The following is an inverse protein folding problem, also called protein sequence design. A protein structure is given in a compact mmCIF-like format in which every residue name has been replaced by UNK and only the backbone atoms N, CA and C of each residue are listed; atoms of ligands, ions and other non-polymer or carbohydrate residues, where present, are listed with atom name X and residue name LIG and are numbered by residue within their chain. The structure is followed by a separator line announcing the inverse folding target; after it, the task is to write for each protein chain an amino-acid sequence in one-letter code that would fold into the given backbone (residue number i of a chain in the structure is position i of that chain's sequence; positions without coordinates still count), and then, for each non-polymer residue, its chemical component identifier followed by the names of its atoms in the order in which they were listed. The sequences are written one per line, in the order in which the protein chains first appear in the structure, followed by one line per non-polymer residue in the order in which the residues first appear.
data_IF_680503880125
#
_entry.id   IF_680503880125
#
_cell.length_a   1.000
_cell.length_b   1.000
_cell.length_c   1.000
_cell.angle_alpha   90.00
_cell.angle_beta   90.00
_cell.angle_gamma   90.00
#
_symmetry.space_group_name_H-M   'P 1'
#
loop_
_entity.id
_entity.type
_entity.pdbx_description
1 polymer ?
#
# COMPACT_ATOMS: atom_id res chain seq x y z
N UNK A 1 49.73 10.73 36.50
CA UNK A 1 48.74 10.37 36.21
C UNK A 1 47.33 10.52 35.84
N UNK A 2 47.06 12.39 36.15
CA UNK A 2 46.11 13.14 35.63
C UNK A 2 45.58 13.34 34.20
N UNK A 3 46.55 13.01 33.28
CA UNK A 3 46.78 13.19 31.95
C UNK A 3 46.41 12.37 31.30
N UNK A 4 46.91 11.20 31.37
CA UNK A 4 46.56 9.69 30.91
C UNK A 4 44.85 9.28 31.27
N UNK A 5 44.35 9.41 32.48
CA UNK A 5 43.33 9.14 33.10
C UNK A 5 42.14 9.93 32.04
N UNK A 6 42.46 11.32 31.63
CA UNK A 6 41.98 12.05 31.04
C UNK A 6 42.18 12.06 29.42
N UNK A 7 42.84 11.76 28.75
CA UNK A 7 42.83 10.72 27.22
C UNK A 7 42.52 9.65 27.46
N UNK A 8 42.50 8.66 28.57
CA UNK A 8 41.33 7.73 28.29
C UNK A 8 39.70 7.80 28.46
N UNK A 9 39.16 9.11 29.14
CA UNK A 9 38.22 9.34 29.15
C UNK A 9 37.90 9.86 27.69
N UNK A 10 38.57 10.82 27.12
CA UNK A 10 38.09 11.10 25.88
C UNK A 10 38.45 10.24 24.82
N UNK A 11 38.80 9.20 24.77
CA UNK A 11 39.34 7.77 23.62
C UNK A 11 37.60 7.36 24.11
N UNK A 12 37.06 7.16 25.44
CA UNK A 12 36.38 6.51 25.37
C UNK A 12 35.10 7.04 25.09
N UNK A 13 34.80 8.25 25.47
CA UNK A 13 34.13 8.97 25.02
C UNK A 13 34.29 9.08 22.95
N UNK A 14 34.88 8.91 22.54
CA UNK A 14 34.82 9.28 20.79
C UNK A 14 34.34 7.58 20.19
N UNK A 15 34.87 7.24 21.30
CA UNK A 15 34.07 5.66 21.09
C UNK A 15 32.88 5.29 21.25
N UNK A 16 32.14 6.09 22.01
CA UNK A 16 30.81 5.79 22.59
C UNK A 16 29.92 6.84 21.04
N UNK A 17 30.50 7.52 20.37
CA UNK A 17 30.01 8.71 19.78
C UNK A 17 29.91 7.39 18.13
N UNK A 18 31.10 6.85 18.21
CA UNK A 18 30.73 5.87 16.31
C UNK A 18 29.63 4.83 16.64
N UNK A 19 29.14 4.77 17.85
CA UNK A 19 28.06 3.66 17.88
C UNK A 19 27.04 4.03 17.28
N UNK A 20 26.41 5.13 16.71
CA UNK A 20 25.43 5.57 16.25
C UNK A 20 25.40 5.68 14.44
N UNK A 21 26.11 5.04 13.82
CA UNK A 21 26.40 4.57 12.49
C UNK A 21 25.21 4.27 11.49
N UNK A 22 24.28 3.43 12.32
CA UNK A 22 22.94 2.41 11.61
C UNK A 22 21.88 3.36 11.74
N UNK A 23 21.83 4.47 10.99
CA UNK A 23 20.66 4.88 10.80
C UNK A 23 20.68 5.03 9.13
N UNK A 24 20.62 3.70 8.75
CA UNK A 24 20.84 3.10 7.26
C UNK A 24 18.84 3.18 7.13
N UNK A 25 18.65 3.88 6.14
CA UNK A 25 16.84 3.88 6.11
C UNK A 25 16.64 2.39 5.29
N UNK A 26 16.11 1.86 6.16
CA UNK A 26 16.20 0.40 5.47
C UNK A 26 14.59 0.22 4.88
N UNK A 27 15.32 0.70 3.17
CA UNK A 27 14.19 0.51 2.47
C UNK A 27 13.50 -0.44 2.83
N UNK A 28 12.43 -0.63 3.20
CA UNK A 28 12.17 -2.00 4.13
C UNK A 28 11.69 -2.66 3.09
N UNK A 29 12.06 -3.89 3.09
CA UNK A 29 11.77 -5.42 2.45
C UNK A 29 11.08 -5.02 1.40
N UNK A 30 11.20 -4.43 0.60
CA UNK A 30 11.13 -4.47 -0.95
C UNK A 30 11.97 -5.60 -2.01
N UNK A 31 11.85 -6.93 -2.00
CA UNK A 31 12.22 -7.93 -2.99
C UNK A 31 12.66 -7.26 -4.43
N UNK A 32 13.43 -7.51 -4.60
CA UNK A 32 13.69 -7.03 -5.98
C UNK A 32 13.59 -7.43 -7.19
N UNK A 33 13.13 -8.90 -7.00
CA UNK A 33 12.45 -9.72 -7.90
C UNK A 33 11.10 -10.43 -7.69
N UNK A 34 10.27 -10.06 -8.32
CA UNK A 34 8.81 -10.69 -7.78
C UNK A 34 8.95 -12.32 -8.08
N UNK A 35 8.27 -13.21 -6.28
CA UNK A 35 8.53 -13.95 -6.25
C UNK A 35 7.32 -14.92 -7.18
N UNK A 36 6.79 -14.20 -8.24
CA UNK A 36 5.65 -14.81 -8.88
C UNK A 36 6.06 -14.28 -10.85
N UNK A 37 5.97 -14.98 -11.23
CA UNK A 37 5.78 -14.97 -12.89
C UNK A 37 4.67 -13.80 -12.90
N UNK A 38 5.00 -12.79 -13.47
CA UNK A 38 3.99 -11.46 -14.12
C UNK A 38 3.51 -11.41 -15.53
N UNK A 39 2.55 -11.95 -15.75
CA UNK A 39 2.29 -11.67 -17.49
C UNK A 39 1.82 -9.96 -17.42
N UNK A 40 1.03 -9.57 -16.93
CA UNK A 40 0.49 -8.24 -16.77
C UNK A 40 -0.75 -7.54 -15.78
N UNK A 41 0.41 -6.26 -15.64
CA UNK A 41 -0.50 -5.78 -14.75
C UNK A 41 -1.25 -4.67 -14.94
N UNK A 42 -2.36 -4.32 -14.60
CA UNK A 42 -3.08 -3.04 -15.56
C UNK A 42 -4.49 -2.56 -14.75
N UNK A 43 -4.84 -1.11 -14.96
CA UNK A 43 -5.85 -1.23 -13.98
C UNK A 43 -7.20 -0.71 -15.03
N UNK A 44 -8.42 -0.57 -14.69
CA UNK A 44 -9.36 -0.11 -15.07
C UNK A 44 -10.18 0.94 -14.31
N UNK A 45 -10.32 2.18 -14.57
CA UNK A 45 -11.28 2.86 -13.87
C UNK A 45 -12.84 2.46 -13.86
N UNK A 46 -13.44 3.44 -12.90
CA UNK A 46 -15.20 2.62 -12.97
C UNK A 46 -15.40 3.95 -12.33
N UNK A 47 -16.56 4.55 -13.22
CA UNK A 47 -18.07 5.49 -12.34
C UNK A 47 -19.05 4.79 -12.54
N UNK A 48 -20.07 4.97 -11.23
CA UNK A 48 -21.63 4.04 -11.61
C UNK A 48 -22.41 5.91 -11.29
N UNK A 49 -22.60 6.42 -12.21
CA UNK A 49 -23.43 7.62 -11.86
C UNK A 49 -24.40 7.41 -11.81
N UNK A 50 -25.09 5.99 -11.74
CA UNK A 50 -26.68 6.17 -11.51
C UNK A 50 -27.04 5.76 -9.81
N UNK A 51 -26.46 6.01 -8.96
CA UNK A 51 -26.81 6.06 -7.96
C UNK A 51 -25.88 6.89 -6.81
N UNK A 52 -25.48 7.77 -7.14
CA UNK A 52 -23.98 8.23 -6.45
C UNK A 52 -22.85 7.49 -5.84
N UNK A 53 -23.29 5.60 -6.40
CA UNK A 53 -22.67 4.93 -5.68
C UNK A 53 -20.78 5.06 -5.43
N UNK A 54 -20.47 5.98 -6.43
CA UNK A 54 -19.04 6.55 -6.51
C UNK A 54 -18.06 6.21 -7.93
N UNK A 55 -16.81 6.30 -7.55
CA UNK A 55 -16.16 6.60 -8.78
C UNK A 55 -14.55 5.30 -7.97
N UNK A 56 -13.79 4.84 -8.95
CA UNK A 56 -12.69 4.22 -8.38
C UNK A 56 -12.26 3.65 -9.47
N UNK A 57 -11.29 2.59 -9.04
CA UNK A 57 -10.24 1.87 -9.95
C UNK A 57 -10.24 0.61 -9.54
N UNK A 58 -9.78 -0.41 -10.30
CA UNK A 58 -9.68 -1.71 -10.19
C UNK A 58 -8.43 -1.85 -11.00
N UNK A 59 -7.56 -2.57 -10.21
CA UNK A 59 -6.35 -3.04 -10.30
C UNK A 59 -6.25 -4.55 -10.47
N UNK A 60 -5.87 -5.37 -12.21
CA UNK A 60 -5.86 -6.73 -12.22
C UNK A 60 -4.77 -6.80 -12.38
N UNK A 61 -4.26 -8.33 -11.76
CA UNK A 61 -3.00 -8.99 -12.00
C UNK A 61 -2.79 -10.06 -12.45
N UNK A 62 -2.39 -10.18 -13.24
CA UNK A 62 -2.21 -11.50 -14.20
C UNK A 62 -1.14 -12.28 -14.37
N UNK A 63 -1.30 -13.79 -13.69
CA UNK A 63 0.38 -14.28 -13.58
C UNK A 63 0.05 -15.18 -14.56
N UNK A 64 1.41 -16.04 -15.35
CA UNK A 64 1.69 -16.61 -16.65
C UNK A 64 1.46 -18.03 -15.88
N UNK A 65 1.53 -18.33 -14.44
CA UNK A 65 0.94 -20.00 -13.89
C UNK A 65 0.49 -19.41 -13.12
N UNK A 66 -0.37 -20.34 -11.86
CA UNK A 66 -1.28 -20.46 -10.94
C UNK A 66 0.23 -20.89 -9.72
N UNK A 67 0.71 -19.81 -8.62
CA UNK A 67 1.25 -19.86 -7.67
C UNK A 67 0.62 -20.41 -6.76
N UNK A 68 0.90 -21.94 -6.28
CA UNK A 68 0.62 -22.70 -4.98
C UNK A 68 1.23 -22.95 -3.84
N UNK A 69 2.36 -22.16 -4.34
CA UNK A 69 3.43 -22.05 -3.03
C UNK A 69 3.17 -20.32 -2.24
N UNK A 70 2.15 -19.53 -3.06
CA UNK A 70 2.58 -17.99 -2.14
C UNK A 70 1.26 -17.05 -2.73
N UNK A 71 0.61 -16.87 -0.68
CA UNK A 71 -0.38 -16.37 -1.45
C UNK A 71 -0.40 -14.88 -1.32
N UNK A 72 -0.83 -13.98 -2.40
CA UNK A 72 -0.76 -12.60 -2.73
C UNK A 72 -2.31 -11.77 -1.19
N UNK A 73 -1.92 -10.90 -0.52
CA UNK A 73 -2.78 -10.60 0.28
C UNK A 73 -3.67 -9.61 -0.43
N UNK A 74 -2.23 -7.83 -0.46
CA UNK A 74 -2.35 -6.69 -0.65
C UNK A 74 -1.80 -6.45 -1.81
N UNK A 75 -2.55 -5.03 -2.60
CA UNK A 75 -1.99 -4.09 -3.13
C UNK A 75 -2.31 -2.68 -2.56
N UNK A 76 -1.18 -2.17 -3.21
CA UNK A 76 -0.62 -1.05 -3.04
C UNK A 76 -0.29 0.13 -4.41
N UNK A 77 -1.20 1.13 -4.40
CA UNK A 77 -1.27 1.52 -5.66
C UNK A 77 -2.06 2.77 -5.08
N UNK A 78 -0.90 4.59 -5.73
CA UNK A 78 -1.56 5.66 -5.41
C UNK A 78 -2.27 6.11 -4.39
N UNK A 79 -1.42 5.56 -3.37
CA UNK A 79 -0.90 6.16 -1.51
C UNK A 79 -2.37 5.45 -0.82
N UNK A 80 -2.84 4.11 -2.16
CA UNK A 80 -4.13 3.45 -1.11
C UNK A 80 -3.54 2.39 -1.10
N UNK A 81 -4.03 1.29 0.21
CA UNK A 81 -4.16 -0.13 0.11
C UNK A 81 -5.69 -0.44 -0.55
N UNK A 82 -5.44 -1.75 -1.08
CA UNK A 82 -6.11 -3.05 -1.72
C UNK A 82 -6.49 -4.50 -1.11
N UNK A 83 -7.27 -5.20 -0.83
CA UNK A 83 -7.10 -6.40 -0.34
C UNK A 83 -6.66 -7.09 -2.15
N UNK A 84 -5.72 -7.94 -2.19
CA UNK A 84 -6.26 -8.83 -3.73
C UNK A 84 -7.14 -9.56 -3.31
N UNK A 85 -8.40 -10.07 -4.00
CA UNK A 85 -9.07 -11.12 -4.42
C UNK A 85 -8.36 -11.86 -5.81
N UNK A 86 -8.78 -13.41 -5.51
CA UNK A 86 -8.96 -13.93 -6.79
C UNK A 86 -9.97 -14.34 -7.34
N UNK A 87 -9.85 -13.76 -8.77
CA UNK A 87 -11.09 -13.77 -9.84
C UNK A 87 -11.22 -15.18 -10.32
N UNK A 88 -10.25 -15.07 -11.23
CA UNK A 88 -10.41 -16.53 -11.77
C UNK A 88 -8.83 -17.06 -12.02
N UNK A 89 -8.36 -18.07 -11.92
CA UNK A 89 -7.23 -18.92 -11.29
C UNK A 89 -6.31 -18.37 -11.39
N UNK A 90 -5.78 -17.45 -12.28
CA UNK A 90 -4.39 -16.84 -12.14
C UNK A 90 -4.56 -15.11 -12.17
N UNK A 91 -5.52 -14.60 -12.47
CA UNK A 91 -6.02 -13.36 -12.17
C UNK A 91 -6.16 -12.86 -10.56
N UNK A 92 -5.50 -12.02 -10.33
CA UNK A 92 -6.18 -11.49 -9.21
C UNK A 92 -6.73 -9.64 -9.49
N UNK A 93 -7.30 -9.04 -8.63
CA UNK A 93 -7.63 -7.57 -8.78
C UNK A 93 -7.93 -7.47 -7.35
N UNK A 94 -7.81 -6.07 -7.13
CA UNK A 94 -7.77 -5.25 -6.10
C UNK A 94 -8.64 -4.24 -6.30
N UNK A 95 -9.67 -3.82 -5.45
CA UNK A 95 -11.05 -2.81 -5.56
C UNK A 95 -10.12 -1.53 -4.96
N UNK A 96 -10.18 -0.40 -5.73
CA UNK A 96 -9.61 0.73 -5.12
C UNK A 96 -10.66 1.86 -4.82
N UNK A 97 -11.77 1.96 -4.12
CA UNK A 97 -12.90 3.27 -4.10
C UNK A 97 -12.26 4.25 -3.63
N UNK A 98 -12.62 5.23 -4.92
CA UNK A 98 -12.25 6.73 -4.65
C UNK A 98 -13.65 7.32 -3.83
N UNK A 99 -12.37 8.12 -2.35
CA UNK A 99 -12.96 8.77 -1.05
C UNK A 99 -14.12 9.62 -1.38
N UNK A 100 -13.86 10.11 -2.56
CA UNK A 100 -14.43 11.72 -3.28
C UNK A 100 -16.49 11.38 -3.30
N UNK A 101 -16.81 10.06 -3.08
CA UNK A 101 -18.14 9.84 -3.30
C UNK A 101 -18.40 8.84 -2.26
N UNK A 102 -17.70 8.62 -1.03
CA UNK A 102 -18.05 7.89 -0.05
C UNK A 102 -19.09 8.75 0.17
N UNK A 103 -20.49 8.57 0.78
CA UNK A 103 -21.25 9.78 1.17
C UNK A 103 -20.73 10.35 2.76
N UNK A 104 -20.92 11.20 2.44
CA UNK A 104 -20.14 12.14 3.79
C UNK A 104 -20.87 11.34 4.81
N UNK A 105 -19.48 10.68 5.22
CA UNK A 105 -19.72 10.20 6.31
C UNK A 105 -20.76 10.65 7.91
N UNK A 106 -22.23 10.65 7.79
CA UNK A 106 -23.23 11.07 8.47
C UNK A 106 -22.22 11.99 9.63
N UNK A 107 -22.11 13.41 8.78
CA UNK A 107 -21.19 14.13 9.65
C UNK A 107 -22.89 14.90 10.59
N UNK A 108 -22.68 15.08 11.59
CA UNK A 108 -23.75 15.86 12.30
C UNK A 108 -22.70 17.16 12.20
N UNK A 109 -23.68 18.17 11.56
CA UNK A 109 -23.45 19.96 11.45
C UNK A 109 -24.70 19.95 12.07
N UNK A 110 -24.18 20.55 13.27
CA UNK A 110 -25.37 20.88 14.42
C UNK A 110 -24.94 22.39 14.70
N UNK A 111 -25.51 22.93 15.70
CA UNK A 111 -25.73 23.99 16.03
C UNK A 111 -25.03 23.87 17.74
N UNK A 112 -24.89 22.85 18.12
CA UNK A 112 -24.55 22.74 19.09
C UNK A 112 -22.89 21.26 18.97
N UNK A 113 -22.35 22.36 19.35
CA UNK A 113 -21.03 21.60 19.44
C UNK A 113 -20.70 20.25 20.06
N UNK A 114 -21.72 19.98 21.10
CA UNK A 114 -21.93 18.63 21.95
C UNK A 114 -21.95 17.50 21.19
N UNK A 115 -23.00 17.68 20.30
CA UNK A 115 -23.41 16.90 18.94
C UNK A 115 -22.23 16.40 18.34
N UNK A 116 -21.75 17.25 17.93
CA UNK A 116 -20.90 17.32 16.86
C UNK A 116 -18.92 16.52 17.62
N UNK A 117 -19.11 16.22 18.44
CA UNK A 117 -18.22 15.49 19.38
C UNK A 117 -18.07 13.80 18.69
N UNK A 118 -19.29 13.81 18.41
CA UNK A 118 -18.79 11.77 17.87
C UNK A 118 -18.70 12.13 16.50
N UNK A 119 -18.26 13.16 15.74
CA UNK A 119 -18.11 12.57 14.22
C UNK A 119 -16.43 11.68 14.54
N UNK A 120 -16.40 10.90 13.50
CA UNK A 120 -15.34 10.24 13.19
C UNK A 120 -14.33 10.76 12.29
N UNK A 121 -13.01 10.61 12.64
CA UNK A 121 -12.22 11.22 11.95
C UNK A 121 -11.62 10.07 10.98
N UNK A 122 -11.86 10.33 9.39
CA UNK A 122 -11.19 9.49 8.23
C UNK A 122 -10.08 8.60 9.02
N UNK A 123 -10.01 7.39 8.20
CA UNK A 123 -8.88 6.51 8.45
C UNK A 123 -7.99 6.99 7.65
N UNK A 124 -6.60 7.18 8.16
CA UNK A 124 -5.89 7.48 7.16
C UNK A 124 -4.77 6.42 7.03
N UNK A 125 -4.78 5.51 6.09
CA UNK A 125 -4.15 4.51 5.73
C UNK A 125 -2.18 4.69 5.78
N UNK A 126 -1.26 4.54 6.52
CA UNK A 126 -0.06 5.34 6.34
C UNK A 126 0.80 3.95 5.52
N UNK A 127 0.72 4.59 4.39
CA UNK A 127 1.95 3.41 3.23
C UNK A 127 3.41 4.02 3.81
N UNK A 128 4.04 2.39 3.84
CA UNK A 128 5.45 2.94 4.26
C UNK A 128 6.27 3.22 3.06
N UNK A 129 5.81 3.36 2.06
CA UNK A 129 6.61 3.08 0.67
C UNK A 129 6.06 4.31 -0.30
N UNK A 130 7.12 5.37 -0.98
CA UNK A 130 6.71 5.99 -2.18
C UNK A 130 6.63 5.26 -3.26
N UNK A 131 5.69 5.84 -3.97
CA UNK A 131 4.91 4.55 -5.21
C UNK A 131 4.82 5.95 -6.50
N UNK A 132 5.23 5.44 -7.54
CA UNK A 132 4.84 6.60 -8.35
C UNK A 132 3.83 5.90 -9.17
N UNK A 133 3.60 7.37 -10.22
CA UNK A 133 1.86 7.32 -10.66
C UNK A 133 1.61 5.88 -11.58
N UNK A 134 2.49 5.03 -11.61
CA UNK A 134 2.62 3.55 -12.72
C UNK A 134 2.87 2.65 -12.16
N UNK A 135 3.80 2.96 -10.44
CA UNK A 135 3.97 1.76 -9.63
C UNK A 135 2.94 1.21 -8.68
N UNK A 136 2.65 -0.28 -8.82
CA UNK A 136 2.02 -1.04 -7.57
C UNK A 136 2.93 -1.63 -6.65
N UNK A 137 3.18 -1.81 -5.24
CA UNK A 137 3.70 -2.91 -4.41
C UNK A 137 2.88 -3.73 -4.10
N UNK A 138 2.89 -4.91 -4.06
CA UNK A 138 2.30 -6.28 -4.01
C UNK A 138 2.56 -6.58 -2.38
N UNK A 139 1.89 -7.29 -1.67
CA UNK A 139 2.18 -7.69 -0.26
C UNK A 139 1.73 -9.14 -0.76
N UNK A 140 3.18 -10.18 0.22
CA UNK A 140 2.74 -11.90 0.22
C UNK A 140 3.01 -12.11 1.24
N UNK A 141 2.72 -13.18 1.47
CA UNK A 141 2.65 -14.15 3.01
C UNK A 141 3.64 -15.27 1.52
N UNK A 142 4.60 -15.70 2.78
CA UNK A 142 5.50 -16.51 2.59
C UNK A 142 5.64 -17.47 3.83
N UNK A 143 4.82 -18.38 4.08
CA UNK A 143 4.80 -18.96 5.47
C UNK A 143 4.10 -17.74 6.74
N UNK A 144 5.02 -17.38 7.27
CA UNK A 144 4.50 -16.56 8.88
C UNK A 144 4.90 -15.17 7.91
N UNK A 145 6.18 -14.97 7.13
CA UNK A 145 6.48 -13.83 6.83
C UNK A 145 5.94 -12.96 5.55
N UNK A 146 5.63 -11.83 6.07
CA UNK A 146 4.82 -10.99 5.22
C UNK A 146 6.20 -10.40 4.27
N UNK A 147 6.09 -10.09 2.83
CA UNK A 147 7.05 -9.30 2.20
C UNK A 147 6.36 -8.37 1.28
N UNK A 148 6.95 -7.91 0.16
CA UNK A 148 6.66 -7.02 -0.54
C UNK A 148 7.72 -6.99 -1.89
N UNK A 149 6.78 -6.85 -3.00
CA UNK A 149 7.67 -6.70 -4.24
C UNK A 149 7.19 -5.67 -4.78
N UNK A 150 7.60 -4.77 -5.97
CA UNK A 150 7.35 -3.74 -6.66
C UNK A 150 7.06 -4.50 -8.29
N UNK A 151 6.02 -3.93 -8.26
CA UNK A 151 5.66 -4.12 -9.98
C UNK A 151 5.67 -2.32 -11.10
N UNK A 152 6.23 -2.53 -11.90
CA UNK A 152 6.63 -1.02 -12.50
C UNK A 152 6.02 -0.91 -13.97
N UNK A 153 5.45 -0.19 -14.54
CA UNK A 153 4.58 0.20 -15.88
C UNK A 153 3.15 -0.74 -15.74
N UNK A 154 2.18 -0.20 -15.06
CA UNK A 154 1.18 -0.18 -15.13
C UNK A 154 0.18 0.28 -15.67
N UNK A 155 -0.43 -0.43 -16.76
CA UNK A 155 -1.34 0.21 -17.40
C UNK A 155 -2.67 0.62 -17.74
N UNK A 156 -2.45 1.96 -18.13
CA UNK A 156 -4.67 1.82 -17.72
C UNK A 156 -5.26 1.45 -18.91
N UNK A 157 -6.26 0.38 -18.70
CA UNK A 157 -6.80 0.05 -19.70
C UNK A 157 -8.54 0.92 -20.15
N UNK A 158 -9.09 0.78 -20.94
CA UNK A 158 -10.27 1.39 -21.35
C UNK A 158 -11.28 0.61 -20.40
N UNK A 159 -12.37 1.07 -19.42
CA UNK A 159 -13.47 0.67 -19.05
C UNK A 159 -14.90 0.92 -20.30
N UNK A 160 -15.09 -0.33 -21.07
CA UNK A 160 -16.10 -0.25 -21.99
C UNK A 160 -17.48 -0.10 -20.64
N UNK A 161 -17.79 0.98 -21.00
CA UNK A 161 -19.13 1.61 -20.58
C UNK A 161 -20.29 0.66 -19.94
N UNK A 162 -20.55 0.58 -18.90
CA UNK A 162 -21.98 -0.13 -18.59
C UNK A 162 -21.13 -1.60 -18.36
N UNK A 163 -21.37 -2.24 -16.40
CA UNK A 163 -22.00 -3.65 -16.28
C UNK A 163 -20.82 -4.33 -16.05
N UNK A 164 -19.66 -3.99 -15.85
CA UNK A 164 -18.67 -5.29 -14.70
C UNK A 164 -17.89 -4.57 -13.59
N UNK A 165 -19.24 -4.64 -13.05
CA UNK A 165 -19.17 -4.49 -11.26
C UNK A 165 -19.26 -6.27 -11.25
N UNK A 166 -18.42 -7.01 -10.68
CA UNK A 166 -18.46 -8.23 -10.21
C UNK A 166 -19.33 -7.96 -8.80
N UNK A 167 -20.36 -8.45 -8.63
CA UNK A 167 -21.11 -8.57 -7.56
C UNK A 167 -20.54 -9.30 -6.37
#
# INVERSE_FOLDING_TARGET
MLKVKQLLFFALMLLVMMSFSQCGSVKKGLESEAPVDIKEAYYKEWSNPARGMGSGLNLFLVLNSKTNAIVLDSVYFRGKQAKLTLKDGNTFFGKFKTDKNTMQKDIVMSSDSTQEYNNTMPKITRIPFELERNECVVSYKDGNKTKYFKISNISKRASNNSLDVPM
#
